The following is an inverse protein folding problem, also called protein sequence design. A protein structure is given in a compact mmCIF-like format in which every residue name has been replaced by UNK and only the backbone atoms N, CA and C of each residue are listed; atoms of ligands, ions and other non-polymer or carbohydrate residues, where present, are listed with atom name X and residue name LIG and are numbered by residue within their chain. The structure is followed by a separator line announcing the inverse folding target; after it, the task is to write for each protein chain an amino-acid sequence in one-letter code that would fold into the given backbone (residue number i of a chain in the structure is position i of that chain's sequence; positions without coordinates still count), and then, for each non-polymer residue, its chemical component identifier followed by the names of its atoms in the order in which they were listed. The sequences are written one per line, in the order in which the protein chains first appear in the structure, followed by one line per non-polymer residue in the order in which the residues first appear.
data_IF_153035999290
#
_entry.id   IF_153035999290
#
_cell.length_a   1.000
_cell.length_b   1.000
_cell.length_c   1.000
_cell.angle_alpha   90.00
_cell.angle_beta   90.00
_cell.angle_gamma   90.00
#
_symmetry.space_group_name_H-M   'P 1'
#
loop_
_entity.id
_entity.type
_entity.pdbx_description
1 polymer ?
#
# COMPACT_ATOMS: atom_id res chain seq x y z
N UNK A 1 19.19 2.09 7.91
CA UNK A 1 19.58 0.85 6.66
C UNK A 1 19.20 -0.64 6.75
N UNK A 2 19.36 -0.83 8.07
CA UNK A 2 18.96 -2.04 8.48
C UNK A 2 17.60 -2.57 8.31
N UNK A 3 16.76 -1.77 8.51
CA UNK A 3 15.11 -2.08 8.37
C UNK A 3 15.03 -2.50 6.94
N UNK A 4 15.69 -1.71 5.98
CA UNK A 4 15.05 -2.11 4.71
C UNK A 4 15.86 -3.50 4.17
N UNK A 5 16.74 -4.05 4.63
CA UNK A 5 17.50 -4.92 4.63
C UNK A 5 16.55 -6.26 5.17
N UNK A 6 16.50 -5.74 6.65
CA UNK A 6 15.33 -6.93 6.91
C UNK A 6 13.57 -7.02 6.42
N UNK A 7 13.40 -5.67 6.07
CA UNK A 7 12.21 -5.97 5.19
C UNK A 7 12.12 -6.80 3.80
N UNK A 8 13.40 -7.10 3.40
CA UNK A 8 13.85 -7.62 2.06
C UNK A 8 13.63 -9.59 2.19
N UNK A 9 13.98 -10.01 3.50
CA UNK A 9 13.39 -10.90 3.89
C UNK A 9 12.31 -11.59 3.63
N UNK A 10 11.59 -10.54 4.05
CA UNK A 10 9.84 -10.64 4.35
C UNK A 10 9.13 -10.13 2.66
N UNK A 11 10.44 -9.83 2.01
CA UNK A 11 9.79 -9.78 0.16
C UNK A 11 9.57 -8.31 -0.40
N UNK A 12 9.82 -7.39 0.21
CA UNK A 12 9.47 -5.72 0.15
C UNK A 12 10.93 -5.61 -0.76
N UNK A 13 10.46 -5.43 -1.98
CA UNK A 13 11.52 -4.86 -2.88
C UNK A 13 11.29 -3.22 -3.27
N UNK A 14 10.31 -2.34 -3.17
CA UNK A 14 10.18 -1.38 -3.02
C UNK A 14 9.99 -0.73 -1.71
N UNK A 15 9.28 0.79 -1.38
CA UNK A 15 9.04 1.54 -0.37
C UNK A 15 7.49 0.97 0.12
N UNK A 16 7.30 1.05 1.19
CA UNK A 16 6.19 0.31 1.64
C UNK A 16 4.98 1.42 1.45
N UNK A 17 4.63 2.35 -0.01
CA UNK A 17 3.72 3.31 0.37
C UNK A 17 2.94 2.87 -0.83
N UNK A 18 1.79 3.43 -0.87
CA UNK A 18 0.66 2.68 -1.20
C UNK A 18 -0.66 3.92 -0.84
N UNK A 19 -0.90 4.62 -2.05
CA UNK A 19 -2.30 5.40 -2.26
C UNK A 19 -3.39 5.09 -2.19
N UNK A 20 -3.80 4.16 -1.02
CA UNK A 20 -5.01 3.60 -0.60
C UNK A 20 -5.74 4.46 -1.18
N UNK A 21 -6.58 5.47 -0.43
CA UNK A 21 -7.98 6.33 -0.75
C UNK A 21 -7.81 7.73 -1.52
N UNK A 22 -7.98 8.00 -2.82
CA UNK A 22 -8.16 9.18 -2.87
C UNK A 22 -9.35 10.09 -3.40
N UNK A 23 -9.50 11.12 -2.63
CA UNK A 23 -10.96 12.18 -2.61
C UNK A 23 -10.43 13.61 -3.52
N UNK A 24 -11.37 13.53 -4.46
CA UNK A 24 -11.30 14.91 -5.93
C UNK A 24 -13.19 14.80 -5.68
N UNK A 25 -12.67 16.59 -6.27
CA UNK A 25 -14.29 17.34 -6.42
C UNK A 25 -14.02 16.57 -8.19
N UNK A 26 -14.87 16.17 -8.85
CA UNK A 26 -15.27 15.57 -10.31
C UNK A 26 -14.87 17.17 -11.04
N UNK A 27 -14.22 16.95 -12.01
CA UNK A 27 -14.20 18.54 -12.94
C UNK A 27 -15.16 18.90 -13.50
N UNK A 28 -15.63 18.19 -14.13
CA UNK A 28 -17.00 18.43 -15.18
C UNK A 28 -17.96 18.87 -14.73
N UNK A 29 -18.53 17.82 -13.42
CA UNK A 29 -20.24 17.42 -12.63
C UNK A 29 -20.14 18.75 -11.03
N UNK A 30 -18.63 18.71 -10.82
CA UNK A 30 -18.83 19.41 -9.12
C UNK A 30 -18.91 18.48 -8.54
N UNK A 31 -19.13 16.89 -8.58
CA UNK A 31 -19.32 16.07 -7.47
C UNK A 31 -18.13 15.62 -6.56
N UNK A 32 -18.53 15.27 -5.46
CA UNK A 32 -17.56 14.63 -5.16
C UNK A 32 -17.09 12.75 -5.56
N UNK A 33 -15.78 12.69 -5.64
CA UNK A 33 -15.73 11.40 -6.54
C UNK A 33 -14.67 10.86 -5.32
N UNK A 34 -14.86 9.57 -4.62
CA UNK A 34 -14.06 8.79 -3.63
C UNK A 34 -13.70 7.28 -4.82
N UNK A 35 -12.37 7.73 -4.79
CA UNK A 35 -11.44 6.34 -5.44
C UNK A 35 -11.05 5.79 -4.43
N UNK A 36 -10.85 4.25 -4.19
CA UNK A 36 -10.44 3.20 -3.46
C UNK A 36 -9.65 2.34 -4.49
N UNK A 37 -8.17 2.29 -3.64
CA UNK A 37 -7.29 1.15 -4.80
C UNK A 37 -6.95 0.06 -3.49
N UNK A 38 -7.15 -1.46 -3.20
CA UNK A 38 -7.20 -2.11 -2.59
C UNK A 38 -5.55 -2.44 -2.64
N UNK A 39 -5.08 -2.92 -1.78
CA UNK A 39 -3.66 -3.10 -1.17
C UNK A 39 -2.98 -4.05 -1.74
N UNK A 40 -2.29 -3.71 -2.79
CA UNK A 40 -1.87 -4.84 -3.99
C UNK A 40 -0.79 -5.41 -3.44
N UNK A 41 -1.15 -7.08 -4.17
CA UNK A 41 -1.04 -8.35 -3.81
C UNK A 41 0.76 -8.32 -3.16
N UNK A 42 1.77 -7.68 -3.41
CA UNK A 42 2.72 -7.83 -3.60
C UNK A 42 3.19 -7.09 -2.15
N UNK A 43 2.47 -5.95 -1.55
CA UNK A 43 2.24 -5.44 -0.06
C UNK A 43 1.62 -6.08 1.06
N UNK A 44 0.74 -7.07 0.59
CA UNK A 44 -0.32 -7.86 0.98
C UNK A 44 0.42 -9.26 1.53
N UNK A 45 1.60 -9.49 0.41
CA UNK A 45 2.19 -10.94 1.16
C UNK A 45 3.26 -10.58 2.17
N UNK A 46 4.00 -9.24 2.14
CA UNK A 46 4.43 -8.18 3.01
C UNK A 46 4.10 -8.41 4.16
N UNK A 47 2.74 -7.78 4.57
CA UNK A 47 2.27 -7.66 5.76
C UNK A 47 1.60 -9.03 6.31
N UNK A 48 1.16 -10.12 5.64
CA UNK A 48 1.20 -11.79 6.20
C UNK A 48 2.51 -12.59 6.81
N UNK A 49 3.32 -12.39 5.89
CA UNK A 49 4.74 -12.53 6.40
C UNK A 49 5.04 -12.50 7.57
N UNK A 50 4.64 -11.08 7.77
CA UNK A 50 5.00 -10.19 9.49
C UNK A 50 4.68 -10.67 10.33
N UNK A 51 2.84 -11.21 10.12
CA UNK A 51 2.18 -11.42 10.82
C UNK A 51 2.27 -12.75 11.82
N UNK A 52 2.82 -13.59 10.54
CA UNK A 52 3.08 -15.22 10.90
C UNK A 52 4.55 -14.99 11.59
N UNK A 53 5.27 -14.34 12.03
CA UNK A 53 6.49 -14.32 12.78
C UNK A 53 6.06 -13.57 14.37
N UNK A 54 4.74 -13.34 14.62
CA UNK A 54 4.31 -13.06 16.14
C UNK A 54 4.13 -13.92 16.87
#
# INVERSE_FOLDING_TARGET
RKFNKEMKKFGLKRLFLHAWKLGIRHPSTGQDLLLEAPLPENLNKVVTRLREQT
#
